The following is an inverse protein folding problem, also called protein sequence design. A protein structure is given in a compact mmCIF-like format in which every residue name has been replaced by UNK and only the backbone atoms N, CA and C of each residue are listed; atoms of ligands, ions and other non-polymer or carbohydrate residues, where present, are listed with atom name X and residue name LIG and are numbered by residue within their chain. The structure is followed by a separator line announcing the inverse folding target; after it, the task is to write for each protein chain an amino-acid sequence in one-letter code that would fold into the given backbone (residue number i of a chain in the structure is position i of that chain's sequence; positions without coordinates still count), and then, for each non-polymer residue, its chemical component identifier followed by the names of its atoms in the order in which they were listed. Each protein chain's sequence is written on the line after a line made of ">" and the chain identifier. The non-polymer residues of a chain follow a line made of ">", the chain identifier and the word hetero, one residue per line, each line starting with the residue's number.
data_IF_383175637620
#
_entry.id   IF_383175637620
#
_cell.length_a   1.000
_cell.length_b   1.000
_cell.length_c   1.000
_cell.angle_alpha   90.00
_cell.angle_beta   90.00
_cell.angle_gamma   90.00
#
_symmetry.space_group_name_H-M   'P 1'
#
loop_
_entity.id
_entity.type
_entity.pdbx_description
1 polymer ?
#
# COMPACT_ATOMS: atom_id res chain seq x y z
N UNK A 1 -9.48 -0.67 5.57
CA UNK A 1 -8.29 0.36 4.56
C UNK A 1 -7.73 -1.11 3.44
N UNK A 2 -7.03 -2.06 3.59
CA UNK A 2 -6.09 -2.71 2.83
C UNK A 2 -7.37 -2.56 1.43
N UNK A 3 -8.17 -2.55 1.15
CA UNK A 3 -9.15 -2.73 0.18
C UNK A 3 -9.60 -1.41 -0.71
N UNK A 4 -9.70 -0.65 0.34
CA UNK A 4 -9.33 1.37 -0.49
C UNK A 4 -8.24 1.13 -1.63
N UNK A 5 -7.29 0.47 -0.56
CA UNK A 5 -5.35 0.52 -1.03
C UNK A 5 -5.81 -0.16 -2.63
N UNK A 6 -6.43 -1.68 -2.23
CA UNK A 6 -6.51 -2.62 -3.77
C UNK A 6 -7.14 -1.50 -4.44
N UNK A 7 -7.96 -1.09 -4.55
CA UNK A 7 -9.26 -0.58 -5.33
C UNK A 7 -8.19 1.10 -5.95
N UNK A 8 -7.54 2.01 -5.26
CA UNK A 8 -7.07 3.30 -5.70
C UNK A 8 -5.82 2.54 -6.25
N UNK A 9 -5.05 1.39 -6.36
CA UNK A 9 -4.03 1.02 -7.53
C UNK A 9 -4.37 0.77 -8.84
N UNK A 10 -6.08 0.28 -8.60
CA UNK A 10 -6.98 -0.33 -10.07
C UNK A 10 -7.40 0.63 -10.55
N UNK A 11 -7.65 1.43 -9.92
CA UNK A 11 -8.28 2.99 -10.39
C UNK A 11 -7.44 4.16 -10.73
N UNK A 12 -6.01 4.15 -10.27
CA UNK A 12 -4.75 4.75 -11.00
C UNK A 12 -4.74 3.90 -12.47
N UNK A 13 -4.02 3.04 -12.35
CA UNK A 13 -3.55 2.09 -13.49
C UNK A 13 -4.84 2.37 -14.52
N UNK A 14 -5.84 2.23 -14.16
CA UNK A 14 -6.87 2.24 -15.17
C UNK A 14 -6.88 3.72 -15.60
N UNK A 15 -7.06 4.26 -15.13
CA UNK A 15 -7.21 5.88 -15.43
C UNK A 15 -6.36 6.21 -16.05
N UNK A 16 -4.65 6.09 -16.24
CA UNK A 16 -3.57 6.67 -16.27
C UNK A 16 -3.35 6.62 -18.23
N UNK A 17 -3.19 7.02 -18.65
CA UNK A 17 -3.05 7.14 -20.17
C UNK A 17 -1.49 5.99 -20.65
N UNK A 18 -1.63 5.79 -21.59
CA UNK A 18 -0.78 4.49 -21.98
C UNK A 18 0.20 5.87 -22.86
N UNK A 19 -0.43 6.92 -23.40
CA UNK A 19 0.54 7.61 -24.03
C UNK A 19 1.37 8.83 -22.83
N UNK A 20 2.56 8.91 -22.66
CA UNK A 20 2.99 9.18 -21.58
C UNK A 20 2.97 11.05 -21.83
N UNK A 21 2.65 11.51 -22.67
CA UNK A 21 2.61 13.15 -23.41
C UNK A 21 1.00 13.47 -23.52
N UNK A 22 0.39 12.67 -23.11
CA UNK A 22 -0.90 12.69 -22.90
C UNK A 22 -1.55 13.78 -22.07
N UNK A 23 -1.66 15.52 -22.80
CA UNK A 23 -2.08 16.42 -22.02
C UNK A 23 -3.63 16.57 -21.37
N UNK A 24 -4.40 15.11 -21.66
CA UNK A 24 -5.64 15.31 -20.85
C UNK A 24 -5.52 13.70 -19.99
N UNK A 25 -4.49 13.66 -19.24
CA UNK A 25 -4.23 11.98 -18.48
C UNK A 25 -4.66 12.90 -17.09
N UNK A 26 -5.95 12.03 -17.01
CA UNK A 26 -7.11 12.08 -15.97
C UNK A 26 -6.66 11.92 -14.51
N UNK A 27 -5.50 11.69 -14.37
CA UNK A 27 -4.75 11.67 -13.19
C UNK A 27 -3.68 12.60 -12.69
N UNK A 28 -3.38 13.18 -14.13
CA UNK A 28 -2.22 14.70 -13.93
C UNK A 28 -3.01 15.92 -13.53
N UNK A 29 -4.58 15.68 -14.64
CA UNK A 29 -5.23 16.62 -14.31
C UNK A 29 -5.95 16.84 -12.64
N UNK A 30 -6.12 15.26 -12.20
CA UNK A 30 -7.02 15.64 -10.64
C UNK A 30 -5.30 15.73 -9.79
N UNK A 31 -4.68 15.65 -10.01
CA UNK A 31 -3.61 15.69 -9.00
C UNK A 31 -2.96 17.42 -8.95
N UNK A 32 -3.14 18.27 -10.34
CA UNK A 32 -3.19 19.41 -10.30
C UNK A 32 -4.06 20.59 -9.44
N UNK A 33 -5.07 19.67 -8.99
CA UNK A 33 -5.93 21.05 -8.06
C UNK A 33 -5.74 20.38 -6.15
N UNK A 34 -4.69 19.82 -5.76
CA UNK A 34 -4.58 19.79 -4.28
C UNK A 34 -3.07 19.11 -4.25
N UNK A 35 -1.93 18.62 -5.01
CA UNK A 35 -0.68 18.12 -4.74
C UNK A 35 0.27 19.61 -5.70
N UNK A 36 1.35 19.57 -4.80
CA UNK A 36 2.10 20.54 -5.37
C UNK A 36 2.56 20.18 -6.67
N UNK A 37 2.28 21.04 -7.40
CA UNK A 37 2.54 20.75 -9.07
C UNK A 37 3.26 19.59 -9.36
N UNK A 38 3.11 18.56 -9.88
CA UNK A 38 3.57 17.26 -10.92
C UNK A 38 4.78 17.54 -11.60
N UNK A 39 4.67 18.79 -12.00
CA UNK A 39 5.61 20.09 -12.96
C UNK A 39 6.85 20.03 -11.76
N UNK A 40 6.81 19.99 -10.77
CA UNK A 40 8.47 20.44 -9.84
C UNK A 40 9.41 19.15 -9.60
N UNK A 41 8.66 18.19 -10.26
CA UNK A 41 9.30 16.55 -10.24
C UNK A 41 9.51 16.04 -11.56
N UNK A 42 9.52 16.73 -12.86
CA UNK A 42 9.71 16.41 -13.83
C UNK A 42 10.88 17.61 -14.67
N UNK A 43 11.80 17.27 -15.20
CA UNK A 43 13.08 17.80 -15.11
C UNK A 43 12.43 18.38 -16.71
N UNK A 44 12.32 19.94 -17.00
CA UNK A 44 11.63 20.64 -17.98
C UNK A 44 12.97 20.01 -19.35
N UNK A 45 12.31 19.03 -20.08
CA UNK A 45 13.33 18.16 -20.98
C UNK A 45 12.40 18.92 -22.44
N UNK A 46 13.44 19.83 -22.99
CA UNK A 46 12.89 20.74 -24.13
C UNK A 46 12.52 19.57 -24.98
N UNK A 47 11.59 19.27 -26.15
CA UNK A 47 11.16 18.69 -26.93
C UNK A 47 12.10 18.57 -28.22
N UNK A 48 12.73 17.67 -28.73
CA UNK A 48 13.88 17.28 -29.64
C UNK A 48 13.12 17.76 -31.02
N UNK A 49 13.26 18.98 -31.63
CA UNK A 49 12.42 19.70 -32.73
C UNK A 49 12.74 18.56 -33.86
N UNK A 50 13.73 17.66 -34.01
CA UNK A 50 13.94 16.26 -35.66
C UNK A 50 13.20 15.49 -35.09
N UNK A 51 12.76 15.13 -34.35
CA UNK A 51 11.80 13.59 -35.06
C UNK A 51 10.71 13.33 -35.83
N UNK A 52 11.38 13.41 -37.13
CA UNK A 52 10.60 12.69 -38.13
C UNK A 52 9.25 11.79 -37.93
N UNK A 53 8.31 12.37 -38.23
CA UNK A 53 6.91 11.42 -38.01
C UNK A 53 7.22 10.45 -38.95
N UNK A 54 7.38 9.23 -38.56
CA UNK A 54 7.72 7.97 -39.37
C UNK A 54 6.32 7.32 -39.30
N UNK A 55 5.62 7.04 -39.95
CA UNK A 55 4.44 6.58 -40.62
C UNK A 55 4.39 4.85 -40.78
N UNK A 56 4.95 4.72 -39.90
CA UNK A 56 4.77 3.09 -39.54
C UNK A 56 3.61 2.90 -38.46
N UNK A 57 3.06 2.01 -38.78
CA UNK A 57 1.92 1.88 -38.62
C UNK A 57 1.54 1.66 -36.79
N UNK A 58 1.12 2.33 -36.16
CA UNK A 58 1.24 2.88 -34.88
C UNK A 58 0.86 1.44 -34.04
N UNK A 59 2.27 1.01 -33.17
CA UNK A 59 1.26 -0.39 -32.24
C UNK A 59 0.32 0.49 -31.65
N UNK A 60 -0.66 -0.27 -31.31
CA UNK A 60 -1.46 0.40 -29.99
C UNK A 60 -0.58 0.17 -28.52
N UNK A 61 -0.56 1.87 -28.28
CA UNK A 61 0.37 1.81 -27.24
C UNK A 61 -0.46 1.21 -25.99
N UNK A 62 0.06 0.35 -24.98
CA UNK A 62 0.12 0.04 -23.83
C UNK A 62 0.61 0.57 -22.79
N UNK A 63 -0.09 0.49 -21.26
CA UNK A 63 0.49 0.94 -20.27
C UNK A 63 0.96 -0.42 -19.54
N UNK A 64 2.29 -0.47 -19.12
CA UNK A 64 2.39 -1.57 -18.39
C UNK A 64 2.89 -1.11 -16.90
N UNK A 65 2.14 -2.44 -16.11
CA UNK A 65 2.53 -2.11 -14.57
C UNK A 65 3.29 -3.13 -14.11
N UNK A 66 4.07 -2.77 -13.05
CA UNK A 66 4.94 -3.94 -12.29
C UNK A 66 4.44 -3.64 -11.05
N UNK A 67 4.09 -4.51 -10.58
CA UNK A 67 3.73 -4.84 -9.07
C UNK A 67 4.95 -5.70 -8.22
N UNK A 68 5.21 -5.04 -7.37
CA UNK A 68 6.27 -5.20 -6.27
C UNK A 68 5.39 -6.60 -5.40
N UNK A 69 6.38 -7.99 -5.23
CA UNK A 69 5.71 -9.03 -4.52
C UNK A 69 7.04 -9.59 -3.75
N UNK A 70 6.72 -10.29 -2.98
CA UNK A 70 7.47 -11.15 -1.90
C UNK A 70 7.85 -12.59 -2.73
N UNK A 71 7.92 -13.87 -2.64
CA UNK A 71 8.06 -14.89 -2.73
C UNK A 71 6.31 -15.27 -2.98
N UNK A 72 5.38 -15.07 -1.83
CA UNK A 72 3.68 -14.96 -1.62
C UNK A 72 3.87 -13.85 -1.18
N UNK A 73 2.39 -13.21 -1.30
CA UNK A 73 2.01 -12.00 -0.97
C UNK A 73 1.65 -10.81 -1.92
N UNK A 74 0.64 -9.88 -1.74
CA UNK A 74 0.31 -9.22 -2.59
C UNK A 74 -0.09 -9.32 -4.12
N UNK A 75 -0.74 -10.29 -4.33
CA UNK A 75 -1.23 -10.57 -4.96
C UNK A 75 -2.49 -10.02 -5.75
N UNK A 76 -3.26 -9.62 -4.35
CA UNK A 76 -4.97 -8.83 -4.76
C UNK A 76 -4.45 -7.78 -5.28
N UNK A 77 -3.09 -6.97 -5.19
CA UNK A 77 -3.18 -6.01 -5.96
C UNK A 77 -2.98 -6.20 -7.72
N UNK A 78 -2.51 -7.25 -7.39
CA UNK A 78 -2.08 -7.63 -9.39
C UNK A 78 -3.35 -8.10 -10.20
N UNK A 79 -4.02 -8.56 -9.04
CA UNK A 79 -5.20 -9.49 -9.77
C UNK A 79 -6.15 -7.99 -9.57
N UNK A 80 -6.36 -7.70 -9.09
CA UNK A 80 -7.23 -6.52 -9.18
C UNK A 80 -6.90 -5.18 -10.16
N UNK A 81 -5.90 -5.02 -10.31
CA UNK A 81 -5.71 -3.91 -11.80
C UNK A 81 -5.37 -4.67 -12.91
N UNK A 82 -5.15 -6.50 -13.17
CA UNK A 82 -5.59 -6.91 -14.10
C UNK A 82 -6.41 -6.93 -14.41
N UNK A 83 -7.91 -7.24 -13.90
CA UNK A 83 -9.18 -6.51 -14.08
C UNK A 83 -9.76 -5.71 -14.85
N UNK A 84 -8.88 -4.84 -13.55
CA UNK A 84 -9.16 -2.81 -14.24
C UNK A 84 -8.40 -2.69 -15.91
N UNK A 85 -7.57 -3.20 -16.04
CA UNK A 85 -6.95 -3.19 -17.22
C UNK A 85 -7.87 -4.12 -18.31
N UNK A 86 -8.10 -5.27 -18.29
CA UNK A 86 -8.62 -6.50 -18.94
C UNK A 86 -7.79 -7.32 -19.19
N UNK A 87 -6.54 -7.38 -18.42
CA UNK A 87 -5.59 -8.14 -18.92
C UNK A 87 -4.86 -9.03 -17.81
N UNK A 88 -3.81 -9.81 -18.12
CA UNK A 88 -3.31 -11.16 -17.37
C UNK A 88 -1.91 -10.27 -16.95
N UNK A 89 -1.85 -11.28 -15.91
CA UNK A 89 -0.64 -11.48 -14.82
C UNK A 89 0.64 -12.04 -15.68
N UNK A 90 1.58 -11.32 -15.97
CA UNK A 90 3.04 -12.35 -16.51
C UNK A 90 3.90 -12.61 -14.85
N UNK A 91 4.14 -13.51 -14.64
CA UNK A 91 5.00 -13.72 -13.70
C UNK A 91 5.91 -15.07 -14.05
N UNK A 92 7.24 -14.95 -13.37
CA UNK A 92 8.45 -16.17 -14.08
C UNK A 92 7.65 -17.69 -13.59
N UNK A 93 8.38 -18.66 -14.62
CA UNK A 93 7.67 -19.77 -14.45
C UNK A 93 7.53 -20.50 -12.91
N UNK A 94 8.80 -20.19 -12.08
CA UNK A 94 9.55 -20.33 -11.41
C UNK A 94 8.05 -19.69 -9.99
N UNK A 95 8.18 -18.52 -10.28
CA UNK A 95 6.58 -17.84 -9.34
C UNK A 95 5.44 -18.07 -9.41
N UNK A 96 5.15 -18.45 -11.18
CA UNK A 96 3.81 -19.10 -11.20
C UNK A 96 3.58 -21.03 -10.44
N UNK A 97 4.38 -21.40 -10.54
CA UNK A 97 4.69 -22.94 -9.75
C UNK A 97 3.76 -22.58 -8.35
N UNK A 98 4.48 -21.51 -7.48
CA UNK A 98 4.19 -20.63 -6.10
C UNK A 98 2.93 -20.64 -6.34
N UNK A 99 2.40 -19.34 -7.00
CA UNK A 99 0.85 -18.70 -7.40
C UNK A 99 0.04 -20.09 -7.12
N UNK A 100 0.33 -21.04 -8.14
CA UNK A 100 -0.59 -22.04 -8.19
C UNK A 100 -0.82 -23.06 -6.63
N UNK A 101 -0.39 -22.90 -6.05
CA UNK A 101 0.25 -23.85 -4.68
C UNK A 101 -0.87 -23.01 -3.97
N UNK A 102 -1.15 -21.30 -3.52
CA UNK A 102 -2.33 -20.61 -2.92
C UNK A 102 -3.71 -21.14 -3.32
N UNK A 103 -4.08 -22.19 -3.85
CA UNK A 103 -5.10 -22.68 -4.53
C UNK A 103 -6.73 -21.06 -4.44
N UNK A 104 -6.23 -20.06 -5.14
CA UNK A 104 -6.84 -19.27 -5.62
C UNK A 104 -7.03 -19.42 -7.02
N UNK A 105 -8.02 -19.85 -7.61
CA UNK A 105 -8.60 -19.61 -8.92
C UNK A 105 -8.54 -18.80 -10.00
N UNK A 106 -8.93 -17.46 -9.23
CA UNK A 106 -8.81 -16.52 -9.67
C UNK A 106 -7.43 -15.35 -10.39
N UNK A 107 -6.20 -16.07 -9.19
CA UNK A 107 -5.77 -15.50 -9.73
C UNK A 107 -4.49 -16.95 -10.92
N UNK A 108 -5.03 -17.84 -10.70
CA UNK A 108 -4.67 -19.28 -11.87
C UNK A 108 -5.15 -18.64 -12.90
N UNK A 109 -6.15 -18.63 -12.94
CA UNK A 109 -7.10 -18.06 -14.60
C UNK A 109 -5.84 -16.52 -15.19
N UNK A 110 -5.74 -15.81 -14.68
CA UNK A 110 -5.21 -14.91 -14.89
C UNK A 110 -3.40 -15.01 -15.10
N UNK A 111 -2.96 -15.79 -14.82
CA UNK A 111 -1.51 -15.99 -14.99
C UNK A 111 -1.06 -16.37 -16.37
N UNK A 112 0.09 -15.44 -16.44
CA UNK A 112 0.54 -16.48 -17.69
C UNK A 112 2.25 -15.94 -17.68
N UNK A 113 2.77 -16.86 -18.55
CA UNK A 113 4.32 -16.80 -18.91
C UNK A 113 5.27 -16.12 -19.65
N UNK A 114 3.96 -15.59 -20.34
CA UNK A 114 4.25 -14.99 -21.50
C UNK A 114 4.01 -13.29 -21.22
N UNK A 115 5.02 -12.45 -20.96
CA UNK A 115 5.44 -10.94 -20.57
C UNK A 115 4.46 -10.29 -21.34
N UNK A 116 3.86 -10.51 -23.20
CA UNK A 116 3.29 -9.50 -23.66
C UNK A 116 1.89 -9.73 -23.53
N UNK A 117 1.44 -11.04 -23.47
CA UNK A 117 0.21 -11.01 -22.97
C UNK A 117 -0.29 -10.28 -22.00
N UNK A 118 0.49 -9.82 -20.79
CA UNK A 118 0.20 -9.04 -20.12
C UNK A 118 -0.15 -8.11 -20.08
N UNK A 119 -0.41 -6.76 -19.23
CA UNK A 119 -0.04 -5.49 -18.71
C UNK A 119 0.09 -5.22 -17.11
N UNK A 120 0.23 -6.24 -16.53
CA UNK A 120 0.54 -6.46 -15.26
C UNK A 120 1.74 -7.67 -14.89
N UNK A 121 2.81 -7.29 -14.54
CA UNK A 121 3.79 -7.97 -14.48
C UNK A 121 4.61 -7.58 -12.84
N UNK A 122 4.44 -8.98 -12.55
CA UNK A 122 4.65 -9.45 -10.81
C UNK A 122 6.46 -9.30 -10.83
N UNK A 123 7.27 -8.58 -10.30
CA UNK A 123 8.22 -8.57 -9.76
C UNK A 123 8.86 -8.29 -8.39
N UNK A 124 9.94 -9.05 -7.96
CA UNK A 124 10.71 -8.90 -6.75
C UNK A 124 10.83 -7.22 -6.37
N UNK A 125 10.28 -7.04 -5.18
CA UNK A 125 9.86 -5.77 -4.76
C UNK A 125 11.43 -4.88 -4.05
N UNK A 126 12.61 -5.62 -4.37
CA UNK A 126 13.72 -5.05 -4.42
C UNK A 126 14.39 -4.48 -5.70
N UNK A 127 13.91 -4.76 -6.47
CA UNK A 127 13.72 -4.42 -8.32
C UNK A 127 12.99 -3.19 -8.62
N UNK A 128 11.85 -2.19 -7.79
CA UNK A 128 11.49 -1.13 -8.25
C UNK A 128 11.60 -0.49 -8.03
N UNK A 129 12.34 0.56 -9.04
CA UNK A 129 13.39 2.25 -8.73
C UNK A 129 12.69 2.93 -10.02
N UNK A 130 12.79 3.84 -10.11
CA UNK A 130 12.29 4.73 -11.19
C UNK A 130 13.63 4.48 -12.19
N UNK A 131 14.48 4.03 -12.04
CA UNK A 131 15.82 4.02 -12.87
C UNK A 131 15.09 2.93 -13.60
N UNK A 132 15.19 1.66 -13.11
CA UNK A 132 14.88 0.49 -13.45
C UNK A 132 14.02 -0.10 -14.27
N UNK A 133 13.03 0.77 -13.85
CA UNK A 133 11.54 1.04 -14.54
C UNK A 133 12.01 1.09 -15.87
N UNK A 134 12.37 2.25 -15.95
CA UNK A 134 12.88 2.80 -17.55
C UNK A 134 13.88 1.60 -18.58
N UNK A 135 14.73 1.17 -18.09
CA UNK A 135 15.29 -0.25 -18.34
C UNK A 135 14.43 -0.92 -18.74
N UNK A 136 13.53 -1.75 -17.83
CA UNK A 136 12.28 -2.65 -17.98
C UNK A 136 10.97 -2.32 -19.13
N UNK A 137 11.20 -1.16 -18.89
CA UNK A 137 10.43 -0.54 -19.88
C UNK A 137 10.49 -0.56 -21.70
N UNK A 138 11.82 -0.32 -21.70
CA UNK A 138 13.24 -0.45 -23.23
C UNK A 138 13.34 -1.84 -23.40
N UNK A 139 13.28 -2.61 -22.79
CA UNK A 139 13.25 -4.21 -23.35
C UNK A 139 11.63 -4.82 -23.81
N UNK A 140 10.65 -3.88 -23.89
CA UNK A 140 9.45 -4.17 -24.20
C UNK A 140 9.10 -3.21 -25.15
N UNK A 141 9.45 -2.39 -25.70
CA UNK A 141 9.68 -1.45 -26.70
C UNK A 141 9.45 -2.14 -27.93
N UNK A 142 8.78 -2.09 -28.71
CA UNK A 142 7.48 -0.67 -29.03
C UNK A 142 5.90 -1.34 -28.43
N UNK A 143 5.95 -2.84 -27.70
CA UNK A 143 4.57 -3.64 -27.45
C UNK A 143 4.04 -2.26 -25.73
N UNK A 144 4.75 -1.47 -24.76
CA UNK A 144 4.45 -0.87 -23.96
C UNK A 144 5.06 0.94 -24.04
N UNK A 145 4.37 1.60 -23.80
CA UNK A 145 4.97 3.02 -24.56
C UNK A 145 5.04 4.24 -22.80
N UNK A 146 4.46 3.31 -21.76
CA UNK A 146 4.71 3.69 -20.36
C UNK A 146 4.80 2.96 -19.14
N UNK A 147 5.44 3.01 -18.48
CA UNK A 147 5.07 1.97 -17.10
C UNK A 147 5.05 2.76 -15.79
N UNK A 148 4.38 2.15 -15.18
CA UNK A 148 4.32 2.09 -13.69
C UNK A 148 4.57 1.36 -12.81
N UNK A 149 5.70 1.47 -11.94
CA UNK A 149 5.95 0.90 -10.96
C UNK A 149 4.84 0.99 -9.16
N UNK A 150 4.50 -0.37 -9.21
CA UNK A 150 3.63 0.01 -7.73
C UNK A 150 4.68 -0.85 -6.63
N UNK A 151 5.04 -0.23 -5.80
CA UNK A 151 6.22 -0.80 -4.09
C UNK A 151 5.03 -0.77 -3.35
N UNK A 152 4.11 -2.06 -3.17
CA UNK A 152 3.80 -2.05 -2.25
C UNK A 152 4.62 -2.20 -0.47
N UNK A 153 4.45 -1.03 0.68
CA UNK A 153 5.09 -1.00 1.59
C UNK A 153 4.23 -0.81 3.11
N UNK A 154 4.79 -1.18 3.75
CA UNK A 154 3.68 -1.20 5.12
C UNK A 154 3.19 0.65 5.22
N UNK A 155 1.83 0.10 6.11
CA UNK A 155 1.79 1.41 6.71
C UNK A 155 2.35 1.65 7.47
N UNK A 156 2.74 3.37 7.81
CA UNK A 156 2.78 3.51 8.63
C UNK A 156 1.65 4.20 9.33
N UNK A 157 1.30 4.09 10.87
CA UNK A 157 0.38 4.41 11.62
C UNK A 157 0.87 6.37 11.71
N UNK A 158 0.12 6.99 12.10
CA UNK A 158 0.37 8.72 11.71
C UNK A 158 -0.83 8.95 12.33
N UNK A 159 -0.92 8.98 14.20
CA UNK A 159 -1.98 9.44 14.92
C UNK A 159 -1.46 11.21 14.38
N UNK A 160 -2.99 12.13 14.10
CA UNK A 160 -2.20 13.35 14.24
C UNK A 160 -1.36 13.83 12.81
N UNK A 161 -0.98 12.86 12.25
CA UNK A 161 0.15 13.36 11.02
C UNK A 161 1.28 13.66 11.34
N UNK A 162 1.35 12.81 12.85
CA UNK A 162 2.99 12.31 13.20
C UNK A 162 2.97 10.75 12.83
N UNK A 163 4.22 10.64 12.11
CA UNK A 163 4.88 8.99 11.63
C UNK A 163 5.24 8.45 13.06
N UNK A 164 4.27 7.64 13.72
CA UNK A 164 4.87 6.52 14.85
C UNK A 164 5.99 5.56 14.23
N UNK A 165 7.19 6.22 14.59
CA UNK A 165 8.56 5.25 14.09
C UNK A 165 8.57 3.98 15.09
N UNK A 166 9.39 2.91 14.76
CA UNK A 166 9.93 1.53 15.65
C UNK A 166 10.35 2.42 16.66
N UNK A 167 10.98 3.17 16.64
CA UNK A 167 11.77 4.07 17.85
C UNK A 167 10.87 4.83 18.47
N UNK A 168 9.58 5.09 18.29
CA UNK A 168 8.63 6.28 19.26
C UNK A 168 8.61 5.08 20.71
N UNK A 169 9.32 6.06 21.68
CA UNK A 169 9.22 5.90 22.98
C UNK A 169 7.79 5.57 23.85
N UNK A 170 7.32 4.69 24.45
CA UNK A 170 5.88 4.07 25.42
C UNK A 170 5.64 5.76 26.09
N UNK A 171 6.41 6.48 26.30
CA UNK A 171 5.90 8.06 26.98
C UNK A 171 5.61 8.87 26.12
N UNK A 172 5.51 8.61 24.82
CA UNK A 172 5.48 9.52 23.91
C UNK A 172 3.78 10.22 23.32
N UNK A 173 3.15 8.89 23.88
CA UNK A 173 1.36 8.70 22.83
C UNK A 173 0.70 7.86 23.54
N UNK A 174 -0.06 8.49 24.09
CA UNK A 174 -1.20 7.81 25.30
C UNK A 174 -1.66 6.72 24.31
N UNK A 175 -2.31 5.53 24.94
CA UNK A 175 -3.06 4.07 24.21
C UNK A 175 -4.59 4.97 24.21
N UNK A 176 -5.07 5.75 24.51
CA UNK A 176 -6.12 6.35 24.54
C UNK A 176 -6.11 6.98 22.72
N UNK A 177 -4.91 7.81 22.61
CA UNK A 177 -5.04 8.47 21.28
C UNK A 177 -4.49 6.99 20.23
N UNK A 178 -3.52 5.99 20.53
CA UNK A 178 -3.23 4.89 19.62
C UNK A 178 -5.22 4.14 19.16
N UNK A 179 -5.54 4.23 19.83
CA UNK A 179 -6.90 3.44 20.06
C UNK A 179 -7.80 4.08 19.44
N UNK A 180 -7.93 5.73 19.73
CA UNK A 180 -9.35 6.54 19.29
C UNK A 180 -8.61 7.36 18.33
N UNK A 181 -7.39 8.01 18.20
CA UNK A 181 -6.96 8.95 16.88
C UNK A 181 -8.24 9.36 15.75
N UNK A 182 -8.46 10.32 15.20
CA UNK A 182 -9.12 10.07 14.18
C UNK A 182 -8.86 9.68 13.06
N UNK A 183 -7.52 9.60 12.89
CA UNK A 183 -6.82 8.81 11.99
C UNK A 183 -6.83 6.87 11.98
N UNK A 184 -7.19 7.03 13.11
CA UNK A 184 -7.64 5.21 12.98
C UNK A 184 -7.81 4.23 11.61
N UNK A 185 -9.15 4.95 10.81
CA UNK A 185 -9.30 4.76 9.44
C UNK A 185 -8.44 5.43 8.54
N UNK A 186 -7.66 5.72 8.17
CA UNK A 186 -7.02 6.55 7.35
C UNK A 186 -7.57 6.13 5.37
N UNK A 187 -8.87 6.62 5.04
CA UNK A 187 -9.05 6.00 3.92
C UNK A 187 -7.53 6.66 2.56
N UNK A 188 -7.70 6.07 1.87
CA UNK A 188 -6.55 6.28 0.58
C UNK A 188 -7.03 5.74 -1.02
N UNK A 189 -7.25 7.29 -1.80
CA UNK A 189 -7.77 6.19 -3.47
C UNK A 189 -6.49 6.70 -4.21
N UNK A 190 -6.83 6.92 -5.34
CA UNK A 190 -5.79 6.89 -6.39
C UNK A 190 -5.46 8.19 -6.79
N UNK A 191 -5.87 9.35 -5.90
CA UNK A 191 -5.58 10.78 -5.67
C UNK A 191 -4.54 10.94 -4.62
N UNK A 192 -4.31 9.93 -4.07
CA UNK A 192 -3.57 10.23 -2.80
C UNK A 192 -1.92 9.73 -3.01
N UNK A 193 -1.51 9.05 -4.26
CA UNK A 193 -0.31 8.79 -4.82
C UNK A 193 0.27 9.75 -5.11
N UNK A 194 1.59 9.63 -4.74
CA UNK A 194 2.71 10.59 -4.88
C UNK A 194 4.01 9.90 -5.52
N UNK A 195 3.87 10.37 -6.69
CA UNK A 195 5.39 9.50 -7.30
C UNK A 195 6.61 9.53 -6.47
N UNK A 196 7.54 9.08 -6.41
CA UNK A 196 8.68 8.80 -5.83
C UNK A 196 9.52 9.23 -6.94
N UNK A 197 11.12 10.35 -6.32
CA UNK A 197 11.81 10.70 -6.87
C UNK A 197 12.55 9.79 -7.56
N UNK A 198 12.59 10.24 -9.25
CA UNK A 198 13.15 9.66 -10.07
C UNK A 198 12.32 9.28 -11.40
N UNK A 199 11.25 9.85 -10.65
CA UNK A 199 9.73 9.20 -11.94
C UNK A 199 9.63 10.26 -12.46
N UNK A 200 9.51 9.70 -14.23
CA UNK A 200 9.12 10.58 -15.33
C UNK A 200 8.05 10.32 -15.75
N UNK A 201 7.60 11.01 -16.69
CA UNK A 201 6.29 10.97 -17.68
C UNK A 201 6.10 9.24 -18.42
N UNK A 202 7.03 8.83 -18.63
CA UNK A 202 7.53 7.59 -19.29
C UNK A 202 7.51 6.29 -17.95
N UNK A 203 8.25 6.78 -17.16
CA UNK A 203 8.32 5.65 -16.00
C UNK A 203 8.20 6.07 -14.70
N UNK A 204 7.01 6.00 -13.83
CA UNK A 204 6.42 6.46 -12.78
C UNK A 204 6.43 5.50 -11.79
N UNK A 205 7.05 5.55 -10.74
CA UNK A 205 7.35 4.67 -9.40
C UNK A 205 6.36 4.85 -8.26
N UNK A 206 5.29 4.43 -7.47
CA UNK A 206 4.51 4.91 -6.53
C UNK A 206 4.69 4.15 -5.22
N UNK A 207 4.97 4.91 -4.03
CA UNK A 207 4.76 4.12 -3.07
C UNK A 207 3.51 3.43 -2.65
N UNK A 208 3.35 2.21 -2.29
CA UNK A 208 1.85 1.90 -1.85
C UNK A 208 1.56 1.36 -0.56
N UNK A 209 0.76 1.68 0.37
CA UNK A 209 0.84 1.73 1.77
C UNK A 209 -0.43 0.32 1.88
N UNK A 210 0.20 -0.73 1.79
CA UNK A 210 -0.21 -2.38 1.15
C UNK A 210 0.34 -3.15 2.55
N UNK A 211 0.20 -3.10 3.50
CA UNK A 211 0.99 -4.20 4.92
C UNK A 211 0.38 -6.05 5.13
N UNK A 212 1.16 -6.64 4.96
CA UNK A 212 0.44 -7.56 5.68
C UNK A 212 0.68 -7.76 6.87
N UNK A 213 1.74 -6.92 7.77
CA UNK A 213 1.72 -6.87 9.04
C UNK A 213 0.70 -6.27 9.62
N UNK A 214 0.74 -6.33 11.58
CA UNK A 214 -0.56 -5.42 11.96
C UNK A 214 0.61 -4.22 12.28
N UNK A 215 -0.54 -3.14 11.92
CA UNK A 215 0.16 -1.94 12.35
C UNK A 215 -0.16 -2.17 13.45
N UNK A 216 0.88 -0.71 14.31
CA UNK A 216 0.76 -0.39 15.54
C UNK A 216 -0.28 -0.35 16.47
N UNK A 217 -1.23 0.02 16.07
CA UNK A 217 -2.67 -0.13 16.41
C UNK A 217 -3.42 -1.26 16.49
N UNK A 218 -3.28 -1.90 15.05
CA UNK A 218 -3.67 -3.44 15.20
C UNK A 218 -3.36 -4.50 16.23
N UNK A 219 -1.78 -3.66 16.24
CA UNK A 219 -1.16 -4.75 17.32
C UNK A 219 -1.81 -4.52 19.09
N UNK A 220 -1.52 -3.33 19.26
CA UNK A 220 -2.22 -2.90 20.01
C UNK A 220 -3.78 -3.49 20.67
N UNK A 221 -4.65 -3.05 19.87
CA UNK A 221 -5.83 -3.82 19.71
C UNK A 221 -6.08 -5.17 20.45
N UNK A 222 -5.23 -5.78 19.44
CA UNK A 222 -5.14 -7.20 20.05
C UNK A 222 -4.32 -7.70 21.29
N UNK A 223 -3.80 -6.91 21.79
CA UNK A 223 -2.76 -7.32 22.81
C UNK A 223 -4.01 -6.73 23.99
N UNK A 224 -4.95 -5.65 23.49
CA UNK A 224 -5.26 -5.49 25.24
C UNK A 224 -6.61 -5.73 24.93
N UNK A 225 -7.37 -6.62 23.80
CA UNK A 225 -8.55 -7.32 23.30
C UNK A 225 -8.63 -9.23 23.99
N UNK A 226 -7.51 -9.55 23.88
CA UNK A 226 -7.49 -10.52 24.38
C UNK A 226 -7.07 -10.87 26.38
N UNK A 227 -7.52 -11.90 26.74
CA UNK A 227 -6.43 -12.42 27.82
C UNK A 227 -4.98 -13.24 28.00
N UNK A 228 -4.55 -11.92 27.23
CA UNK A 228 -2.99 -12.65 27.24
C UNK A 228 -2.10 -13.04 29.11
N UNK A 229 -1.61 -13.77 28.94
CA UNK A 229 -1.04 -13.58 29.93
C UNK A 229 0.63 -13.48 29.53
N UNK A 230 1.31 -14.09 28.72
CA UNK A 230 2.71 -13.65 28.50
C UNK A 230 2.68 -13.29 26.78
N UNK A 231 3.06 -12.03 26.62
CA UNK A 231 3.74 -11.77 24.71
C UNK A 231 5.25 -11.69 24.78
N UNK A 232 5.61 -12.71 23.79
CA UNK A 232 7.20 -12.90 23.53
C UNK A 232 7.19 -12.49 22.20
N UNK A 233 8.12 -10.96 21.50
CA UNK A 233 7.82 -10.62 20.51
C UNK A 233 9.63 -11.79 19.63
N UNK A 234 9.18 -11.64 18.59
CA UNK A 234 9.74 -12.49 17.70
C UNK A 234 10.66 -11.59 16.37
N UNK A 235 9.80 -10.62 16.58
CA UNK A 235 10.85 -10.09 15.32
C UNK A 235 11.13 -8.78 16.16
N UNK A 236 12.45 -7.93 15.76
CA UNK A 236 12.93 -6.64 15.91
C UNK A 236 13.84 -6.94 17.45
N UNK A 237 14.12 -8.55 17.71
CA UNK A 237 14.61 -8.64 18.81
C UNK A 237 16.34 -8.61 18.85
N UNK A 238 17.01 -8.07 18.22
CA UNK A 238 18.29 -8.19 17.71
C UNK A 238 19.20 -7.33 18.68
N UNK A 239 18.58 -6.32 19.19
CA UNK A 239 19.15 -5.02 19.54
C UNK A 239 18.53 -5.53 21.45
N UNK A 240 19.07 -4.96 22.05
CA UNK A 240 18.61 -4.52 23.74
C UNK A 240 17.76 -3.14 23.75
N UNK A 241 18.15 -2.03 23.16
CA UNK A 241 17.42 -1.54 23.40
C UNK A 241 16.06 -1.41 22.59
N UNK A 242 15.76 -2.58 21.48
CA UNK A 242 13.79 -2.83 20.99
C UNK A 242 13.53 -3.74 21.51
N UNK A 243 14.57 -4.68 22.14
CA UNK A 243 13.42 -5.54 23.38
C UNK A 243 13.00 -4.57 24.47
N UNK A 244 14.09 -3.58 25.15
CA UNK A 244 13.40 -2.96 25.96
C UNK A 244 12.57 -2.56 25.97
N UNK A 245 12.26 -1.45 24.51
CA UNK A 245 11.16 -0.45 24.11
C UNK A 245 9.60 -1.28 23.86
N UNK A 246 9.94 -2.82 23.13
CA UNK A 246 9.30 -3.45 22.72
C UNK A 246 8.44 -3.90 24.22
N UNK A 247 8.81 -4.47 25.32
CA UNK A 247 8.58 -4.68 26.75
C UNK A 247 7.88 -3.64 27.59
N UNK A 248 8.33 -2.38 26.81
CA UNK A 248 7.95 -1.25 28.06
C UNK A 248 6.47 -0.99 27.47
N UNK A 249 6.15 -1.31 26.25
CA UNK A 249 4.84 -0.95 25.56
C UNK A 249 3.69 -2.12 25.80
N UNK A 250 4.28 -3.44 25.91
CA UNK A 250 3.73 -4.46 26.20
C UNK A 250 3.36 -4.39 27.32
N UNK A 251 4.10 -3.88 28.35
CA UNK A 251 4.09 -4.02 30.02
C UNK A 251 2.62 -3.00 30.37
N UNK A 252 2.65 -1.85 29.43
CA UNK A 252 1.41 -0.50 29.64
C UNK A 252 0.28 -1.41 29.04
N UNK A 253 0.47 -2.21 28.26
CA UNK A 253 -0.97 -2.49 27.64
C UNK A 253 -1.87 -3.43 28.41
N UNK A 254 -0.65 -4.54 29.09
CA UNK A 254 -0.93 -5.44 29.71
C UNK A 254 -1.33 -4.91 31.47
N UNK A 255 -1.02 -3.80 31.87
CA UNK A 255 -0.99 -3.40 33.32
C UNK A 255 -2.45 -2.07 32.31
N UNK A 256 -2.69 -1.40 31.64
CA UNK A 256 -4.16 -0.72 31.33
C UNK A 256 -5.32 -1.85 31.17
N UNK A 257 -4.85 -3.04 30.61
CA UNK A 257 -5.99 -3.87 30.31
C UNK A 257 -6.47 -4.43 31.67
N UNK A 258 -5.65 -4.84 32.65
CA UNK A 258 -5.87 -5.34 34.30
C UNK A 258 -6.47 -4.60 34.92
N UNK A 259 -6.21 -2.74 34.47
CA UNK A 259 -6.66 -1.96 35.32
C UNK A 259 -8.50 -1.46 34.88
N UNK A 260 -8.43 -1.61 33.44
CA UNK A 260 -9.47 -1.10 32.60
C UNK A 260 -10.41 -2.13 32.20
N UNK A 261 -10.02 -3.32 32.08
CA UNK A 261 -10.19 -4.38 31.20
C UNK A 261 -10.16 -4.77 30.21
N UNK A 262 -11.14 -5.54 29.26
CA UNK A 262 -10.63 -5.57 27.81
C UNK A 262 -11.28 -5.02 26.84
N UNK A 263 -10.58 -4.26 26.20
CA UNK A 263 -10.98 -3.21 24.65
C UNK A 263 -12.11 -4.01 23.75
N UNK A 264 -12.63 -3.52 23.82
CA UNK A 264 -14.03 -4.43 22.90
C UNK A 264 -13.38 -3.85 21.79
N UNK A 265 -13.56 -4.60 20.07
CA UNK A 265 -13.84 -4.32 19.24
C UNK A 265 -14.80 -3.95 18.84
N UNK A 266 -14.95 -2.43 17.90
CA UNK A 266 -16.26 -1.87 17.40
C UNK A 266 -16.26 -2.14 15.84
N UNK A 267 -17.47 -2.45 15.32
CA UNK A 267 -17.25 -3.36 14.07
C UNK A 267 -18.08 -1.50 13.08
N UNK A 268 -16.88 -1.16 12.33
CA UNK A 268 -17.50 0.18 11.41
C UNK A 268 -18.90 -0.40 10.86
N UNK A 269 -20.01 0.42 10.66
CA UNK A 269 -21.37 0.10 9.93
C UNK A 269 -22.48 -0.94 11.08
N UNK A 270 -21.66 -1.72 11.73
CA UNK A 270 -22.47 -2.84 12.56
C UNK A 270 -22.45 -1.95 14.11
N UNK A 271 -21.88 -1.14 14.42
CA UNK A 271 -21.74 -0.95 15.16
C UNK A 271 -21.72 0.45 15.43
N UNK A 272 -22.16 1.24 14.88
CA UNK A 272 -22.00 3.04 14.39
C UNK A 272 -23.42 3.13 15.12
N UNK A 273 -24.22 2.61 15.15
CA UNK A 273 -25.55 3.07 16.09
C UNK A 273 -25.66 3.10 17.05
N UNK A 274 -24.79 1.77 17.73
CA UNK A 274 -24.88 1.41 19.07
C UNK A 274 -23.43 1.95 19.88
N UNK A 275 -22.16 3.29 19.37
CA UNK A 275 -21.59 3.61 20.16
C UNK A 275 -22.42 4.69 20.76
N UNK A 276 -23.41 5.02 20.94
CA UNK A 276 -24.16 5.89 21.94
C UNK A 276 -24.50 4.99 23.08
N UNK A 277 -24.87 3.72 23.00
CA UNK A 277 -25.30 3.03 24.05
C UNK A 277 -23.40 2.11 24.73
N UNK A 278 -22.79 2.27 23.88
CA UNK A 278 -21.43 1.66 23.94
C UNK A 278 -20.25 2.67 25.00
N UNK A 279 -19.56 2.49 25.72
CA UNK A 279 -19.13 3.53 26.53
C UNK A 279 -17.16 3.16 25.53
N UNK A 280 -17.13 3.97 24.76
CA UNK A 280 -15.42 4.03 24.14
C UNK A 280 -13.97 4.29 25.36
N UNK A 281 -13.01 3.49 24.80
CA UNK A 281 -11.83 2.77 26.04
C UNK A 281 -11.34 4.23 26.69
N UNK A 282 -11.32 4.89 27.80
CA UNK A 282 -11.10 6.08 28.12
C UNK A 282 -10.75 5.33 28.76
N UNK A 283 -9.80 4.33 29.22
CA UNK A 283 -8.81 3.89 30.04
C UNK A 283 -8.57 4.13 31.49
N UNK A 284 -9.56 4.79 32.35
CA UNK A 284 -10.28 4.35 33.49
C UNK A 284 -9.61 2.98 34.26
N UNK A 285 -10.21 2.93 35.52
CA UNK A 285 -10.25 1.85 36.34
C UNK A 285 -11.31 1.38 36.38
N UNK A 286 -11.70 -0.01 35.63
CA UNK A 286 -12.89 -0.54 36.00
C UNK A 286 -14.27 -0.64 34.83
N UNK A 287 -13.87 0.43 33.83
CA UNK A 287 -14.09 0.64 32.51
C UNK A 287 -14.18 -0.15 31.73
N UNK A 288 -14.62 -0.94 31.05
CA UNK A 288 -14.65 -1.59 29.53
C UNK A 288 -15.29 -0.95 28.50
N UNK A 289 -14.67 -0.91 27.73
CA UNK A 289 -14.64 0.13 26.32
C UNK A 289 -14.32 -0.56 24.92
N UNK A 290 -14.76 0.18 24.00
CA UNK A 290 -14.84 0.09 22.80
C UNK A 290 -13.57 0.81 21.93
N UNK A 291 -13.30 0.85 21.04
CA UNK A 291 -12.27 0.79 20.16
C UNK A 291 -12.36 0.58 18.72
N UNK A 292 -12.63 0.97 17.65
CA UNK A 292 -13.07 0.71 16.58
C UNK A 292 -12.25 -0.09 15.77
N UNK A 293 -12.55 -0.92 14.55
CA UNK A 293 -11.96 -1.98 14.06
C UNK A 293 -12.00 -1.71 12.45
#
# INVERSE_FOLDING_TARGET
>A
PQNDVIKACADLCGSLSPDPNCKDDIWEQASGQGTPAVSKFFPNTKPDENAKVDTKKKHPQRLLVICGTYSIGKERICISIAKALKSKIFASPGKIKICKQLDDPELTALLTSDPLEAQVHMQMLMEIRAETLQEYLNSYKPYFSRIVGLRPSGWNFRPAGKTIGANTPPGSIHTQQILHDKGWRTRFGYKDFIPQRGSTKEAMCFGVPYSEHSSFRELAMFVMSLRIEKVIPTVNVGSEQSRKRMKAWIDRWLSERRRAGLVMPLIEGDDDDKVSEKELWDGKPGKIGGAFW
#
